data_IF_659344626817
#
_entry.id   IF_659344626817
#
_cell.length_a   1.000
_cell.length_b   1.000
_cell.length_c   1.000
_cell.angle_alpha   90.00
_cell.angle_beta   90.00
_cell.angle_gamma   90.00
#
_symmetry.space_group_name_H-M   'P 1'
#
loop_
_entity.id
_entity.type
_entity.pdbx_description
1 polymer ?
#
# COMPACT_ATOMS: atom_id res chain seq x y z
N UNK A 1 -16.41 7.42 -5.29
CA UNK A 1 -16.80 8.24 -4.42
C UNK A 1 -16.43 9.52 -4.61
N UNK A 2 -15.03 9.91 -5.57
CA UNK A 2 -14.84 11.75 -5.11
C UNK A 2 -16.39 12.23 -5.96
N UNK A 3 -17.44 12.30 -7.26
CA UNK A 3 -18.41 12.95 -7.51
C UNK A 3 -19.24 13.32 -6.31
N UNK A 4 -19.33 12.04 -4.97
CA UNK A 4 -19.97 11.79 -3.70
C UNK A 4 -19.41 12.76 -2.72
N UNK A 5 -18.58 12.83 -2.66
CA UNK A 5 -17.60 13.96 -1.71
C UNK A 5 -18.31 15.25 -1.78
N UNK A 6 -17.82 15.26 -3.28
CA UNK A 6 -18.04 16.80 -4.23
C UNK A 6 -19.48 17.24 -4.53
N UNK A 7 -20.37 16.72 -3.79
CA UNK A 7 -21.62 17.06 -3.80
C UNK A 7 -22.17 17.14 -2.19
N UNK A 8 -20.97 16.47 -1.93
CA UNK A 8 -21.05 16.62 0.41
C UNK A 8 -20.66 18.17 0.47
N UNK A 9 -19.48 18.53 -0.49
CA UNK A 9 -19.02 19.81 -0.83
C UNK A 9 -20.12 20.95 -0.90
N UNK A 10 -20.62 21.00 -1.74
CA UNK A 10 -21.56 21.67 -2.39
C UNK A 10 -22.79 21.94 -1.47
N UNK A 11 -23.24 20.73 -0.72
CA UNK A 11 -24.16 20.95 0.23
C UNK A 11 -23.78 21.69 1.97
N UNK A 12 -22.18 21.38 2.00
CA UNK A 12 -21.55 21.80 2.95
C UNK A 12 -21.73 23.47 2.60
N UNK A 13 -21.07 23.92 1.46
CA UNK A 13 -21.19 25.11 1.22
C UNK A 13 -22.50 25.72 1.26
N UNK A 14 -23.39 25.15 1.02
CA UNK A 14 -24.47 25.71 0.81
C UNK A 14 -25.37 26.30 2.07
N UNK A 15 -25.30 25.14 3.36
CA UNK A 15 -25.83 25.16 4.38
C UNK A 15 -24.79 26.28 5.24
N UNK A 16 -23.62 26.62 5.30
CA UNK A 16 -22.96 27.02 6.41
C UNK A 16 -22.14 28.72 5.32
N UNK A 17 -22.46 29.11 4.25
CA UNK A 17 -22.58 30.30 3.14
C UNK A 17 -21.26 30.47 3.02
N UNK A 18 -20.37 29.39 3.04
CA UNK A 18 -19.19 29.12 2.36
C UNK A 18 -19.33 29.36 0.47
N UNK A 19 -17.98 29.23 -0.20
CA UNK A 19 -17.86 29.57 -1.80
C UNK A 19 -17.57 28.17 -1.65
N UNK A 20 -17.84 27.62 -2.45
CA UNK A 20 -17.27 26.28 -3.19
C UNK A 20 -16.21 26.49 -3.06
N UNK A 21 -15.30 27.53 -4.04
CA UNK A 21 -13.74 27.42 -3.82
C UNK A 21 -12.59 27.76 -2.55
N UNK A 22 -13.29 27.38 -1.63
CA UNK A 22 -13.00 27.87 -0.28
C UNK A 22 -12.03 26.14 0.32
N UNK A 23 -13.23 25.13 -0.32
CA UNK A 23 -13.03 23.46 0.41
C UNK A 23 -12.62 22.84 -0.97
N UNK A 24 -11.54 22.60 -0.91
CA UNK A 24 -10.77 21.86 -2.30
C UNK A 24 -10.65 20.47 -2.14
N UNK A 25 -11.35 20.22 -2.80
CA UNK A 25 -10.93 17.88 -2.92
C UNK A 25 -10.37 17.53 -4.19
N UNK A 26 -9.60 16.77 -3.56
CA UNK A 26 -8.62 15.99 -3.86
C UNK A 26 -8.86 14.48 -4.40
N UNK A 27 -7.41 13.81 -5.11
CA UNK A 27 -7.88 12.84 -5.44
C UNK A 27 -7.02 11.90 -4.86
N UNK A 28 -6.75 10.86 -4.45
CA UNK A 28 -5.85 10.00 -3.70
C UNK A 28 -6.30 8.37 -4.10
N UNK A 29 -5.08 7.43 -4.97
CA UNK A 29 -5.61 6.21 -5.00
C UNK A 29 -5.61 5.79 -6.49
N UNK A 30 -4.69 4.96 -6.65
CA UNK A 30 -4.82 4.27 -7.89
C UNK A 30 -3.93 5.32 -8.94
N UNK A 31 -3.26 6.45 -8.58
CA UNK A 31 -2.76 7.59 -9.34
C UNK A 31 -1.48 7.33 -9.48
N UNK A 32 -0.83 6.54 -10.66
CA UNK A 32 0.98 5.95 -10.69
C UNK A 32 1.41 6.79 -12.13
N UNK A 33 0.21 7.52 -12.73
CA UNK A 33 0.55 7.49 -14.12
C UNK A 33 -0.13 9.14 -14.66
N UNK A 34 0.83 9.38 -16.08
CA UNK A 34 0.03 10.92 -16.51
C UNK A 34 -1.09 10.53 -16.62
N UNK A 35 -1.90 9.77 -16.94
CA UNK A 35 -3.34 9.44 -17.44
C UNK A 35 -4.26 9.12 -16.33
N UNK A 36 -3.81 9.12 -15.23
CA UNK A 36 -4.59 8.52 -13.81
C UNK A 36 -4.81 10.05 -13.53
N UNK A 37 -3.21 10.67 -13.28
CA UNK A 37 -3.64 12.08 -12.55
C UNK A 37 -4.26 12.77 -13.93
N UNK A 38 -4.57 12.71 -15.15
CA UNK A 38 -5.28 13.41 -15.86
C UNK A 38 -6.87 13.38 -15.96
N UNK A 39 -6.90 11.87 -15.68
CA UNK A 39 -8.38 11.42 -15.30
C UNK A 39 -9.10 12.04 -14.12
N UNK A 40 -8.15 12.14 -13.04
CA UNK A 40 -8.72 13.04 -11.26
C UNK A 40 -8.79 14.39 -12.14
N UNK A 41 -7.85 15.10 -12.52
CA UNK A 41 -7.97 16.32 -12.78
C UNK A 41 -9.41 16.83 -13.86
N UNK A 42 -9.82 16.27 -14.50
CA UNK A 42 -11.06 16.11 -15.31
C UNK A 42 -12.41 15.67 -14.73
N UNK A 43 -11.78 15.07 -13.44
CA UNK A 43 -13.37 14.73 -13.12
C UNK A 43 -13.33 16.14 -11.69
N UNK A 44 -12.13 16.69 -11.79
CA UNK A 44 -12.92 18.43 -10.92
C UNK A 44 -11.86 18.47 -9.62
N UNK A 45 -11.01 17.61 -9.27
CA UNK A 45 -9.71 17.02 -8.29
C UNK A 45 -9.52 18.48 -8.19
N UNK A 46 -9.27 18.99 -7.19
CA UNK A 46 -8.20 19.98 -6.76
C UNK A 46 -6.76 20.05 -6.97
N UNK A 47 -6.56 19.04 -6.60
CA UNK A 47 -5.33 18.34 -6.18
C UNK A 47 -4.97 16.73 -6.36
N UNK A 48 -3.85 16.17 -7.08
CA UNK A 48 -3.57 14.74 -6.72
C UNK A 48 -2.59 14.41 -5.54
N UNK A 49 -2.89 12.94 -4.83
CA UNK A 49 -2.58 12.44 -4.26
C UNK A 49 -1.58 11.28 -4.55
N UNK A 50 -0.36 11.03 -4.68
CA UNK A 50 0.46 9.49 -5.12
C UNK A 50 1.09 9.62 -3.74
N UNK A 51 0.98 7.42 -3.68
CA UNK A 51 1.21 7.01 -2.67
C UNK A 51 2.66 6.16 -2.43
N UNK A 52 2.07 4.83 -3.81
CA UNK A 52 2.88 3.69 -4.06
C UNK A 52 4.19 3.75 -5.03
N UNK A 53 3.84 4.89 -5.29
CA UNK A 53 5.12 5.36 -6.55
C UNK A 53 6.32 5.68 -5.93
N UNK A 54 5.99 6.88 -4.59
CA UNK A 54 6.73 7.41 -4.22
C UNK A 54 7.39 6.30 -2.77
N UNK A 55 7.07 5.23 -2.57
CA UNK A 55 7.69 4.39 -1.79
C UNK A 55 9.02 3.55 -2.58
N UNK A 56 8.75 3.39 -4.01
CA UNK A 56 9.93 2.68 -4.49
C UNK A 56 11.39 4.04 -5.23
N UNK A 57 11.03 5.22 -4.73
CA UNK A 57 11.89 6.68 -4.48
C UNK A 57 12.79 6.09 -3.46
N UNK A 58 13.93 6.41 -4.20
CA UNK A 58 15.24 7.09 -3.41
C UNK A 58 14.87 7.32 -2.12
N UNK A 59 14.43 8.08 -1.49
CA UNK A 59 13.87 9.33 -0.34
C UNK A 59 13.18 7.97 0.57
N UNK A 60 12.66 6.90 0.09
CA UNK A 60 11.58 6.21 0.86
C UNK A 60 12.42 5.29 2.02
N UNK A 61 12.09 5.55 2.72
CA UNK A 61 12.41 5.21 3.93
C UNK A 61 12.26 3.28 4.03
N UNK A 62 12.13 2.63 2.87
CA UNK A 62 12.02 1.12 2.37
C UNK A 62 13.50 0.62 2.49
N UNK A 63 13.88 -0.68 2.46
CA UNK A 63 15.15 -1.03 1.90
C UNK A 63 15.00 -1.45 0.68
N UNK A 64 16.12 -1.74 -0.02
CA UNK A 64 17.01 -1.52 -1.01
C UNK A 64 16.36 -2.59 -1.95
N UNK A 65 16.05 -3.99 -0.67
CA UNK A 65 15.12 -5.05 -1.26
C UNK A 65 14.00 -4.92 -0.98
N UNK A 66 13.32 -3.94 -0.60
CA UNK A 66 11.67 -4.04 -0.67
C UNK A 66 11.59 -2.78 -1.92
N UNK A 67 12.30 -2.28 -2.14
CA UNK A 67 12.06 -0.97 -3.21
C UNK A 67 12.75 -1.88 -4.75
N UNK A 68 13.48 -3.02 -4.56
CA UNK A 68 13.56 -3.66 -5.55
C UNK A 68 12.28 -4.73 -6.09
N UNK A 69 11.61 -5.20 -4.93
CA UNK A 69 10.45 -5.96 -5.21
C UNK A 69 9.49 -4.84 -5.81
N UNK A 70 9.16 -3.83 -5.35
CA UNK A 70 8.06 -2.90 -5.56
C UNK A 70 8.47 -2.41 -7.23
N UNK A 71 9.68 -2.00 -7.72
CA UNK A 71 10.19 -2.10 -9.26
C UNK A 71 9.57 -3.26 -10.15
N UNK A 72 9.93 -4.68 -9.50
CA UNK A 72 9.04 -5.90 -10.36
C UNK A 72 7.60 -5.88 -9.85
N UNK A 73 6.84 -5.22 -10.06
CA UNK A 73 5.72 -4.90 -9.26
C UNK A 73 4.74 -4.96 -10.24
N UNK A 74 3.41 -5.72 -10.93
CA UNK A 74 2.56 -5.50 -11.94
C UNK A 74 1.55 -4.93 -11.95
N UNK A 75 0.55 -4.40 -12.26
CA UNK A 75 -0.82 -3.84 -11.99
C UNK A 75 -1.77 -5.17 -11.26
N UNK A 76 -1.37 -6.61 -11.24
CA UNK A 76 -2.21 -7.46 -11.12
C UNK A 76 -1.32 -8.13 -9.51
N UNK A 77 -0.16 -7.49 -8.86
CA UNK A 77 0.71 -8.51 -8.50
C UNK A 77 0.43 -8.16 -6.89
N UNK A 78 -0.65 -7.70 -6.60
CA UNK A 78 -1.38 -7.02 -5.54
C UNK A 78 -2.28 -7.53 -4.78
N UNK A 79 -2.08 -7.93 -3.45
CA UNK A 79 -3.90 -8.50 -3.12
C UNK A 79 -3.84 -8.05 -1.61
N UNK A 80 -5.20 -8.22 -0.84
CA UNK A 80 -5.61 -8.08 0.71
C UNK A 80 -5.00 -8.98 1.76
N UNK A 81 -4.40 -8.11 2.59
CA UNK A 81 -4.06 -9.27 3.57
C UNK A 81 -4.56 -8.96 5.38
N UNK A 82 -4.77 -9.38 6.00
CA UNK A 82 -5.12 -9.09 7.20
C UNK A 82 -4.08 -8.08 7.97
N UNK A 83 -5.19 -6.61 8.59
CA UNK A 83 -3.93 -6.24 9.62
C UNK A 83 -3.69 -6.24 10.66
N UNK A 84 -2.61 -5.62 11.17
CA UNK A 84 -1.68 -6.30 12.63
C UNK A 84 -3.05 -5.26 13.49
N UNK A 85 -3.50 -4.10 13.64
CA UNK A 85 -3.68 -3.45 14.50
C UNK A 85 -5.07 -3.90 14.28
N UNK A 86 -6.05 -4.21 13.56
CA UNK A 86 -7.42 -4.68 13.72
C UNK A 86 -7.60 -6.16 13.34
N UNK A 87 -6.58 -6.91 13.51
CA UNK A 87 -6.66 -8.23 12.96
C UNK A 87 -7.72 -9.05 13.58
N UNK A 88 -8.44 -9.05 15.05
CA UNK A 88 -9.47 -9.83 15.10
C UNK A 88 -10.52 -9.35 14.62
N UNK A 89 -10.88 -8.23 14.19
CA UNK A 89 -11.76 -7.38 13.40
C UNK A 89 -11.76 -8.09 11.83
N UNK A 90 -11.12 -8.54 11.24
CA UNK A 90 -10.92 -8.89 9.69
C UNK A 90 -10.44 -7.90 9.01
N UNK A 91 -10.15 -6.72 9.33
CA UNK A 91 -9.57 -5.63 8.62
C UNK A 91 -8.69 -6.03 7.68
N UNK A 92 -8.48 -5.78 6.20
CA UNK A 92 -7.46 -6.26 5.47
C UNK A 92 -6.83 -4.79 4.79
N UNK A 93 -5.58 -4.88 4.30
CA UNK A 93 -4.96 -3.87 3.90
C UNK A 93 -4.28 -4.40 2.48
N UNK A 94 -4.41 -3.54 1.68
CA UNK A 94 -3.52 -4.36 0.36
C UNK A 94 -2.04 -4.09 0.20
N UNK A 95 -1.63 -5.48 -0.11
CA UNK A 95 0.12 -5.69 0.26
C UNK A 95 0.80 -6.08 -1.08
N UNK A 96 1.50 -6.25 -1.73
CA UNK A 96 2.51 -6.52 -2.49
C UNK A 96 2.54 -8.54 -2.25
N UNK A 97 1.93 -9.13 -3.31
CA UNK A 97 2.07 -10.29 -3.41
C UNK A 97 3.30 -11.17 -4.34
N UNK A 98 3.75 -10.21 -5.09
CA UNK A 98 5.05 -11.23 -6.21
C UNK A 98 6.22 -10.82 -4.94
N UNK A 99 6.83 -12.15 -5.21
CA UNK A 99 7.98 -12.28 -4.65
C UNK A 99 7.76 -12.24 -2.83
N UNK A 100 6.54 -12.36 -2.34
CA UNK A 100 6.42 -12.81 -0.80
C UNK A 100 5.49 -13.83 -0.76
N UNK A 101 5.82 -13.87 0.73
CA UNK A 101 4.41 -15.11 0.91
C UNK A 101 3.25 -14.52 2.31
N UNK A 102 3.89 -13.21 2.53
CA UNK A 102 3.18 -12.69 3.75
C UNK A 102 1.63 -12.92 3.38
N UNK A 103 1.27 -12.13 2.22
CA UNK A 103 -0.36 -12.19 2.21
C UNK A 103 -1.18 -13.59 2.01
N UNK A 104 -0.59 -14.89 1.82
CA UNK A 104 -1.34 -15.65 2.04
C UNK A 104 -0.63 -16.13 3.39
N UNK A 105 0.49 -16.29 3.93
CA UNK A 105 0.65 -16.71 5.37
C UNK A 105 -0.27 -15.78 6.46
N UNK A 106 -0.52 -14.54 5.79
CA UNK A 106 -1.37 -13.51 6.79
C UNK A 106 -2.99 -14.13 6.49
N UNK A 107 -3.48 -14.66 5.25
CA UNK A 107 -4.93 -15.29 5.13
C UNK A 107 -4.68 -16.46 6.14
N UNK A 108 -3.92 -17.57 6.24
CA UNK A 108 -4.09 -18.39 6.93
C UNK A 108 -4.45 -18.41 8.23
N UNK A 109 -3.06 -17.18 9.01
CA UNK A 109 -3.25 -17.01 10.60
C UNK A 109 -4.63 -16.72 10.91
N UNK A 110 -5.27 -15.48 9.88
CA UNK A 110 -6.36 -15.06 9.75
C UNK A 110 -7.48 -16.29 10.19
N UNK A 111 -7.70 -17.21 9.10
CA UNK A 111 -8.55 -18.66 8.95
C UNK A 111 -8.63 -19.35 10.27
N UNK A 112 -6.95 -19.77 11.09
CA UNK A 112 -7.24 -19.61 12.16
C UNK A 112 -7.53 -19.29 13.51
N UNK A 113 -7.19 -18.07 13.19
CA UNK A 113 -7.92 -16.93 14.82
C UNK A 113 -9.70 -17.15 14.57
N UNK A 114 -10.08 -17.08 13.04
CA UNK A 114 -11.41 -16.63 12.91
C UNK A 114 -12.52 -18.29 13.17
N UNK A 115 -11.82 -19.34 12.92
CA UNK A 115 -11.86 -21.09 12.94
C UNK A 115 -12.17 -21.25 14.60
N UNK A 116 -11.55 -20.17 15.54
CA UNK A 116 -11.68 -20.49 17.30
C UNK A 116 -10.34 -21.17 17.56
N UNK A 117 -9.33 -21.25 16.16
CA UNK A 117 -8.21 -22.20 17.02
C UNK A 117 -7.45 -21.12 18.40
N UNK A 118 -6.92 -22.16 19.07
CA UNK A 118 -5.97 -21.77 19.79
C UNK A 118 -4.59 -22.46 19.71
N UNK A 119 -3.73 -22.21 19.97
CA UNK A 119 -2.09 -22.93 19.80
C UNK A 119 -2.02 -24.36 20.02
N UNK A 120 -2.59 -24.53 21.03
CA UNK A 120 -2.68 -25.70 21.52
C UNK A 120 -3.93 -27.15 21.16
N UNK A 121 -4.71 -26.15 20.04
CA UNK A 121 -5.83 -26.85 19.65
C UNK A 121 -5.18 -27.27 18.12
N UNK A 122 -4.57 -26.89 17.92
CA UNK A 122 -4.00 -26.68 16.14
C UNK A 122 -3.49 -28.13 16.04
N UNK A 123 -3.58 -28.96 14.87
CA UNK A 123 -2.67 -29.89 14.40
C UNK A 123 -1.30 -29.83 14.66
N UNK A 124 -0.80 -31.19 15.40
CA UNK A 124 1.12 -30.79 15.43
C UNK A 124 1.45 -30.16 13.90
N UNK A 125 1.37 -30.79 12.35
CA UNK A 125 1.01 -30.26 10.64
C UNK A 125 1.18 -28.61 11.32
N UNK A 126 -0.04 -28.11 11.89
CA UNK A 126 -0.29 -26.93 11.87
C UNK A 126 0.88 -25.95 12.72
N UNK A 127 0.90 -26.16 14.52
CA UNK A 127 1.95 -25.89 15.02
C UNK A 127 3.19 -25.57 14.26
N UNK A 128 3.93 -26.52 14.02
CA UNK A 128 5.20 -26.66 13.04
C UNK A 128 5.26 -25.79 11.90
N UNK A 129 3.83 -25.25 11.27
CA UNK A 129 3.55 -24.78 9.91
C UNK A 129 3.87 -23.36 10.59
N UNK A 130 3.24 -22.54 11.72
CA UNK A 130 2.57 -21.66 12.21
C UNK A 130 4.32 -21.27 12.89
N UNK A 131 5.56 -22.04 13.50
CA UNK A 131 6.69 -21.93 13.95
C UNK A 131 7.68 -21.43 13.02
N UNK A 132 7.56 -22.18 12.10
CA UNK A 132 8.20 -21.78 10.42
C UNK A 132 8.19 -20.76 10.12
N UNK A 133 6.93 -20.06 10.22
CA UNK A 133 5.99 -18.92 9.67
C UNK A 133 7.27 -17.88 10.94
N UNK A 134 7.00 -17.88 11.70
CA UNK A 134 7.28 -17.04 13.41
C UNK A 134 8.36 -17.24 12.88
N UNK A 135 9.19 -18.07 13.00
CA UNK A 135 10.78 -18.52 12.63
C UNK A 135 11.02 -18.52 14.10
N UNK A 136 10.03 -18.62 15.13
CA UNK A 136 10.56 -18.90 16.81
C UNK A 136 9.28 -19.96 16.60
N UNK A 137 9.40 -20.20 18.31
CA UNK A 137 8.62 -21.28 19.14
C UNK A 137 7.53 -20.44 18.99
N UNK A 138 6.44 -20.34 19.44
CA UNK A 138 5.11 -20.27 19.79
C UNK A 138 5.14 -19.36 21.32
N UNK A 139 5.88 -20.28 22.09
CA UNK A 139 6.20 -19.64 23.63
C UNK A 139 6.59 -18.80 23.34
N UNK A 140 8.07 -18.47 22.80
CA UNK A 140 9.24 -17.44 22.56
C UNK A 140 8.65 -16.50 21.99
N UNK A 141 7.67 -16.56 21.26
CA UNK A 141 7.35 -14.91 20.44
C UNK A 141 5.82 -14.58 21.33
N UNK A 142 5.33 -15.26 22.04
CA UNK A 142 4.23 -15.01 23.22
C UNK A 142 5.22 -14.39 24.23
N UNK A 143 6.15 -14.91 24.87
CA UNK A 143 7.01 -13.71 25.76
C UNK A 143 7.37 -12.73 25.94
N UNK A 144 7.87 -12.53 24.41
CA UNK A 144 8.08 -11.59 23.62
C UNK A 144 7.23 -10.53 23.25
N UNK A 145 6.08 -10.63 23.03
CA UNK A 145 5.31 -10.01 22.71
C UNK A 145 4.14 -9.72 24.11
N UNK A 146 4.23 -10.43 24.80
CA UNK A 146 3.67 -9.92 26.36
C UNK A 146 4.60 -8.97 26.87
N UNK A 147 6.22 -9.06 26.65
CA UNK A 147 7.16 -8.27 28.00
C UNK A 147 6.77 -7.52 27.16
N UNK A 148 6.57 -6.73 26.06
CA UNK A 148 6.43 -5.34 25.38
C UNK A 148 5.07 -4.79 25.52
N UNK A 149 3.61 -5.69 25.11
CA UNK A 149 2.59 -5.05 25.82
C UNK A 149 2.46 -5.26 27.70
N UNK A 150 2.87 -5.64 27.95
CA UNK A 150 3.17 -5.09 29.66
C UNK A 150 3.34 -3.84 29.81
N UNK A 151 4.40 -3.36 29.34
CA UNK A 151 4.45 -1.85 29.06
C UNK A 151 3.88 -0.70 28.23
N UNK A 152 3.34 -1.24 27.19
CA UNK A 152 2.68 -0.49 26.38
C UNK A 152 1.03 -0.67 26.68
N UNK A 153 0.71 -2.06 26.50
CA UNK A 153 -1.03 -1.87 26.94
C UNK A 153 -1.16 -3.03 28.20
N UNK A 154 -1.02 -2.74 29.28
CA UNK A 154 -0.96 -4.04 30.37
C UNK A 154 -2.53 -4.42 30.60
N UNK A 155 -3.38 -4.16 29.87
CA UNK A 155 -4.75 -4.80 29.89
C UNK A 155 -4.74 -5.96 29.21
N UNK A 156 -3.83 -5.51 28.20
CA UNK A 156 -4.21 -6.31 26.77
C UNK A 156 -3.24 -7.45 27.06
N UNK A 157 -2.06 -7.17 27.70
CA UNK A 157 -1.42 -7.95 27.66
C UNK A 157 -1.81 -9.33 28.94
N UNK A 158 -2.83 -8.63 30.09
CA UNK A 158 -3.19 -9.78 30.83
C UNK A 158 -4.35 -10.79 30.22
N UNK A 159 -5.19 -10.10 29.41
CA UNK A 159 -5.99 -10.69 28.77
C UNK A 159 -5.52 -11.66 28.13
N UNK A 160 -4.46 -11.38 27.15
CA UNK A 160 -3.30 -12.60 27.19
C UNK A 160 -3.21 -14.13 27.40
N UNK A 161 -2.67 -13.48 28.59
CA UNK A 161 -2.45 -14.60 29.95
C UNK A 161 -3.78 -15.79 30.13
N UNK A 162 -5.40 -14.84 30.17
CA UNK A 162 -5.97 -15.38 30.87
C UNK A 162 -6.90 -16.30 29.58
N UNK A 163 -6.77 -15.32 28.43
CA UNK A 163 -7.18 -16.36 27.16
C UNK A 163 -6.89 -16.53 25.97
N UNK A 164 -6.40 -18.04 25.91
CA UNK A 164 -5.77 -18.86 25.03
C UNK A 164 -6.12 -17.85 23.88
N UNK A 165 -7.10 -17.90 23.10
CA UNK A 165 -7.69 -16.92 21.71
C UNK A 165 -6.82 -16.00 21.64
N UNK A 166 -6.80 -15.05 22.55
CA UNK A 166 -6.49 -14.15 22.90
C UNK A 166 -4.67 -13.79 22.67
N UNK A 167 -4.37 -14.52 23.31
CA UNK A 167 -3.25 -15.07 22.90
C UNK A 167 -2.40 -15.51 21.57
N UNK A 168 -2.89 -16.10 20.87
CA UNK A 168 -2.68 -16.67 19.72
C UNK A 168 -2.82 -15.64 18.34
N UNK A 169 -4.06 -14.71 18.95
CA UNK A 169 -4.61 -13.46 18.17
C UNK A 169 -3.30 -12.45 18.22
N UNK A 170 -2.88 -12.27 19.48
CA UNK A 170 -1.61 -11.23 19.42
C UNK A 170 0.34 -11.88 19.20
N UNK A 171 0.15 -13.14 19.29
CA UNK A 171 1.16 -13.91 18.04
C UNK A 171 1.12 -13.43 16.84
N UNK A 172 -0.03 -13.82 16.25
CA UNK A 172 -0.53 -13.67 14.86
C UNK A 172 -0.32 -12.17 14.44
N UNK A 173 -0.63 -11.06 15.34
CA UNK A 173 -0.39 -9.72 15.16
C UNK A 173 1.17 -9.41 15.23
N UNK A 174 1.78 -10.04 15.96
CA UNK A 174 3.42 -9.99 16.10
C UNK A 174 3.97 -10.47 14.50
N UNK A 175 3.98 -11.32 14.12
CA UNK A 175 3.87 -12.04 12.23
C UNK A 175 3.56 -10.41 11.23
N UNK A 176 2.23 -10.03 11.58
CA UNK A 176 1.90 -10.03 10.94
C UNK A 176 2.84 -8.15 10.83
N UNK A 177 2.80 -7.67 12.03
CA UNK A 177 3.60 -6.48 12.73
C UNK A 177 4.82 -6.81 12.25
N UNK A 178 5.64 -7.24 12.65
CA UNK A 178 7.01 -7.19 12.05
C UNK A 178 6.98 -7.72 10.55
N UNK A 179 6.48 -8.42 9.78
CA UNK A 179 5.87 -8.38 8.25
C UNK A 179 7.08 -6.82 7.56
N UNK A 180 6.02 -5.49 8.21
CA UNK A 180 6.87 -4.45 7.51
C UNK A 180 7.87 -4.09 8.41
N UNK A 181 8.52 -3.97 9.18
CA UNK A 181 9.57 -3.90 9.77
C UNK A 181 10.69 -4.89 8.83
N UNK A 182 10.60 -5.85 8.61
CA UNK A 182 11.48 -6.70 7.87
C UNK A 182 11.82 -6.15 6.58
N UNK A 183 10.90 -5.41 6.22
CA UNK A 183 10.79 -5.11 4.57
C UNK A 183 11.36 -3.64 4.94
N UNK A 184 11.21 -2.87 5.96
CA UNK A 184 11.82 -1.55 5.98
C UNK A 184 13.32 -1.76 6.22
N UNK A 185 13.89 -2.68 7.25
CA UNK A 185 15.06 -3.30 7.72
C UNK A 185 15.63 -4.05 6.37
N UNK A 186 15.59 -4.12 5.65
CA UNK A 186 15.89 -5.66 4.79
C UNK A 186 16.73 -6.62 5.12
N UNK A 187 16.03 -7.18 5.71
CA UNK A 187 16.01 -8.57 6.74
C UNK A 187 16.25 -9.64 5.55
N UNK A 188 17.43 -9.73 5.23
CA UNK A 188 17.50 -10.89 3.90
C UNK A 188 16.66 -12.07 4.19
N UNK A 189 16.89 -12.72 5.26
CA UNK A 189 16.06 -13.75 5.77
C UNK A 189 14.75 -14.28 5.70
N UNK A 190 14.51 -12.83 5.89
CA UNK A 190 12.82 -12.48 5.77
C UNK A 190 12.09 -12.10 4.70
N UNK A 191 12.81 -12.32 3.78
CA UNK A 191 12.11 -11.33 2.16
C UNK A 191 11.20 -12.12 1.60
N UNK A 192 10.53 -13.50 1.97
CA UNK A 192 9.41 -14.20 2.03
C UNK A 192 8.45 -13.92 2.74
N UNK A 193 8.81 -13.02 3.48
CA UNK A 193 7.47 -12.31 4.71
C UNK A 193 8.12 -10.89 4.54
N UNK A 194 8.37 -10.62 4.02
CA UNK A 194 8.08 -8.33 3.54
C UNK A 194 6.74 -8.16 3.25
N UNK A 195 6.35 -7.34 4.36
CA UNK A 195 4.89 -6.58 4.42
C UNK A 195 5.60 -5.70 3.44
N UNK A 196 4.90 -5.46 2.10
CA UNK A 196 5.19 -4.34 1.26
C UNK A 196 3.47 -3.90 0.91
N UNK A 197 3.39 -2.19 1.32
CA UNK A 197 1.62 -1.56 1.22
C UNK A 197 1.83 -0.93 0.42
N UNK A 198 1.33 -1.36 -1.04
CA UNK A 198 1.38 -0.98 -2.35
C UNK A 198 0.01 -0.98 -2.93
N UNK A 199 -0.47 -0.34 -3.78
CA UNK A 199 -1.64 -0.99 -5.23
C UNK A 199 -1.24 -0.66 -6.56
N UNK A 200 -2.32 -0.92 -7.17
CA UNK A 200 -1.52 -1.00 -8.77
C UNK A 200 -0.89 -0.22 -9.26
N UNK A 201 -1.66 0.75 -8.45
CA UNK A 201 -1.04 2.27 -9.09
C UNK A 201 0.96 1.66 -9.32
N UNK A 202 1.58 1.30 -8.39
CA UNK A 202 2.94 1.03 -8.60
C UNK A 202 3.03 -0.15 -9.78
N UNK A 203 2.23 -0.69 -10.35
CA UNK A 203 2.75 -1.61 -11.23
C UNK A 203 2.23 -0.93 -12.37
N UNK A 204 1.10 0.36 -12.64
CA UNK A 204 1.09 1.09 -13.78
C UNK A 204 2.24 2.07 -13.96
N UNK A 205 2.98 2.53 -12.89
CA UNK A 205 4.16 3.25 -13.15
C UNK A 205 5.25 2.40 -13.35
N UNK A 206 5.53 1.45 -12.95
CA UNK A 206 6.56 0.36 -13.23
C UNK A 206 6.46 0.45 -15.09
N UNK A 207 5.47 -0.50 -15.70
CA UNK A 207 4.88 -0.39 -17.22
C UNK A 207 5.24 1.38 -17.46
N UNK A 208 4.87 1.99 -17.03
CA UNK A 208 4.82 3.38 -17.69
C UNK A 208 6.47 4.03 -18.02
N UNK A 209 6.98 3.89 -16.74
CA UNK A 209 8.62 4.23 -16.93
C UNK A 209 9.74 3.27 -17.81
N UNK A 210 8.89 2.05 -18.11
CA UNK A 210 10.11 1.11 -18.63
C UNK A 210 10.19 1.71 -20.08
N UNK A 211 12.05 1.30 -20.26
CA UNK A 211 12.69 2.06 -21.05
C UNK A 211 12.96 3.21 -20.99
N UNK A 212 12.69 3.92 -19.87
CA UNK A 212 12.87 5.87 -20.11
C UNK A 212 14.35 5.55 -18.18
N UNK A 213 14.76 6.81 -18.45
CA UNK A 213 15.32 6.95 -16.99
C UNK A 213 14.77 6.98 -15.49
N UNK A 214 13.73 6.92 -15.69
CA UNK A 214 12.94 6.63 -13.88
C UNK A 214 13.00 5.14 -14.03
N UNK A 215 13.26 4.22 -14.66
CA UNK A 215 13.69 2.50 -14.63
C UNK A 215 13.73 1.94 -13.72
N UNK A 216 15.47 2.52 -14.06
CA UNK A 216 16.59 2.23 -12.45
C UNK A 216 16.11 2.67 -11.36
N UNK A 217 16.10 2.19 -10.05
CA UNK A 217 15.23 2.35 -8.98
C UNK A 217 16.35 3.65 -8.68
N UNK A 218 17.64 4.12 -9.10
CA UNK A 218 18.56 4.92 -8.02
C UNK A 218 18.41 6.27 -9.11
N UNK A 219 17.55 5.89 -10.27
CA UNK A 219 17.19 7.37 -10.71
C UNK A 219 15.13 7.73 -10.39
N UNK A 220 14.91 7.04 -9.25
CA UNK A 220 13.33 7.23 -8.70
C UNK A 220 13.74 8.03 -8.03
N UNK A 221 13.99 9.38 -8.31
CA UNK A 221 13.60 10.86 -7.14
C UNK A 221 12.06 11.30 -6.94
N UNK A 222 11.78 11.25 -6.07
CA UNK A 222 10.21 11.55 -5.46
C UNK A 222 9.80 12.54 -6.50
N UNK A 223 10.57 13.68 -6.74
CA UNK A 223 10.15 15.01 -7.38
C UNK A 223 10.45 14.67 -8.51
N UNK A 224 11.19 13.99 -9.32
CA UNK A 224 11.28 13.70 -10.95
C UNK A 224 9.73 12.92 -11.56
N UNK A 225 9.54 11.76 -10.61
CA UNK A 225 8.57 11.04 -10.41
C UNK A 225 7.18 12.02 -10.80
N UNK A 226 6.93 13.03 -9.18
CA UNK A 226 5.68 13.63 -9.15
C UNK A 226 5.70 14.76 -10.84
N UNK A 227 6.85 15.32 -10.62
CA UNK A 227 6.38 16.26 -11.85
C UNK A 227 6.59 15.66 -13.15
N UNK A 228 7.19 14.60 -13.39
CA UNK A 228 6.84 14.19 -14.75
C UNK A 228 5.28 13.69 -14.96
N UNK A 229 4.46 12.77 -13.54
CA UNK A 229 3.11 12.84 -13.94
C UNK A 229 2.56 13.94 -14.42
N UNK A 230 2.81 15.04 -13.85
CA UNK A 230 2.15 16.36 -13.88
C UNK A 230 2.30 16.93 -15.21
N UNK A 231 3.58 16.39 -15.56
CA UNK A 231 3.55 17.24 -16.82
C UNK A 231 2.90 16.31 -18.26
N UNK A 232 2.72 15.05 -18.02
CA UNK A 232 2.44 13.95 -18.97
C UNK A 232 0.67 14.43 -18.45
N UNK A 233 0.24 14.57 -17.42
CA UNK A 233 -0.97 14.54 -17.22
C UNK A 233 -1.89 16.23 -18.11
N UNK A 234 -0.72 17.23 -17.84
CA UNK A 234 -0.85 18.37 -18.83
C UNK A 234 -1.02 18.06 -19.99
N UNK A 235 -0.12 17.25 -20.91
CA UNK A 235 -0.38 16.84 -21.79
C UNK A 235 -1.00 16.35 -22.11
N UNK A 236 -1.59 15.60 -22.07
CA UNK A 236 -2.90 14.38 -22.13
C UNK A 236 -4.34 15.50 -21.79
N UNK A 237 -4.26 16.46 -21.30
CA UNK A 237 -5.14 17.18 -20.86
C UNK A 237 -5.44 17.93 -22.11
N UNK A 238 -4.37 18.54 -22.61
CA UNK A 238 -4.35 19.30 -23.73
C UNK A 238 -4.68 18.29 -24.85
N UNK A 239 -4.06 17.05 -25.11
CA UNK A 239 -4.28 16.46 -26.48
C UNK A 239 -6.32 15.95 -26.09
N UNK A 240 -7.04 15.96 -25.03
CA UNK A 240 -8.23 16.01 -24.92
C UNK A 240 -9.13 17.08 -25.21
N UNK A 241 -8.59 18.35 -24.58
CA UNK A 241 -9.23 19.64 -25.75
C UNK A 241 -9.26 19.48 -27.05
N UNK A 242 -7.98 19.35 -27.55
CA UNK A 242 -7.82 19.81 -29.24
C UNK A 242 -8.69 18.58 -29.58
N UNK A 243 -8.76 17.37 -28.93
CA UNK A 243 -9.85 16.38 -29.69
C UNK A 243 -11.13 16.77 -29.71
N UNK A 244 -11.74 17.89 -28.51
CA UNK A 244 -13.11 17.82 -28.15
C UNK A 244 -13.15 19.15 -28.72
N UNK A 245 -12.33 19.82 -29.43
CA UNK A 245 -12.23 20.88 -30.76
C UNK A 245 -12.63 20.75 -32.18
N UNK A 246 -12.54 19.05 -32.14
CA UNK A 246 -12.99 18.76 -33.73
C UNK A 246 -11.48 18.19 -34.31
N UNK A 247 -10.70 18.31 -33.64
CA UNK A 247 -9.24 18.09 -34.19
C UNK A 247 -8.55 17.04 -33.94
N UNK A 248 -8.11 16.28 -35.44
CA UNK A 248 -7.75 14.74 -35.17
C UNK A 248 -6.16 15.01 -35.31
N UNK A 249 -6.18 13.96 -33.75
CA UNK A 249 -4.67 14.14 -32.58
C UNK A 249 -4.63 12.62 -33.06
N UNK A 250 -3.20 12.54 -33.39
CA UNK A 250 -2.36 11.38 -33.53
C UNK A 250 -2.59 10.63 -31.83
N UNK A 251 -2.67 9.11 -31.89
CA UNK A 251 -2.52 8.49 -30.39
C UNK A 251 -1.24 8.38 -30.15
N UNK A 252 -0.26 8.41 -30.71
CA UNK A 252 0.71 8.56 -30.09
C UNK A 252 1.20 9.53 -29.58
N UNK A 253 0.57 10.63 -29.94
CA UNK A 253 1.22 12.05 -29.19
C UNK A 253 0.15 11.97 -27.35
N UNK A 254 -0.56 10.78 -27.22
CA UNK A 254 -0.71 10.67 -25.86
C UNK A 254 0.59 9.87 -25.25
N UNK A 255 1.33 9.44 -25.70
CA UNK A 255 2.26 8.38 -25.19
C UNK A 255 3.34 9.34 -24.61
N UNK A 256 3.75 10.16 -23.57
CA UNK A 256 4.03 10.63 -22.49
C UNK A 256 5.22 10.07 -21.81
N UNK A 257 6.21 9.53 -22.36
CA UNK A 257 7.43 9.15 -21.72
C UNK A 257 8.42 10.19 -20.84
N UNK A 258 8.54 9.26 -19.69
CA UNK A 258 9.34 10.25 -18.56
C UNK A 258 10.77 10.64 -19.18
N UNK A 259 10.87 12.40 -18.42
CA UNK A 259 11.78 12.71 -19.33
C UNK A 259 12.81 13.34 -18.43
N UNK A 260 13.80 14.25 -17.88
CA UNK A 260 14.44 14.46 -17.10
C UNK A 260 13.60 15.97 -17.35
N UNK A 261 13.77 16.48 -15.93
CA UNK A 261 12.73 17.80 -16.17
C UNK A 261 13.85 18.36 -15.02
N UNK A 262 13.99 19.80 -15.26
CA UNK A 262 14.92 20.98 -14.79
C UNK A 262 13.67 21.58 -13.52
N UNK A 263 14.11 20.76 -11.79
CA UNK A 263 13.16 20.88 -11.24
C UNK A 263 14.16 21.76 -9.65
#
# INVERSE_FOLDING_TARGET
VYTSVAAVRAEICRKFDFSQDQIRIGLAGGIGTPQAAAAAFAMGAAYVITGSVNQACVESGLSELGKEALAKAGPADMMMAPAADMFEQGVKVQVLKRGTLFGPRGEKLYRFYRDGATFESLSDKDKAWLEDVLGERFETAWQASHAYLAKAAPQTAQRGQDDARVRFALVCRRYLFMGAQWAREGEAARRSDFQIWCGPAMGAFNEWVTGSFLEPLNNRNVAQVGWNILEGATRITRISQLRSAGLAVPNALQAFKPRELAI
#
